data_IF_492224759169
#
_entry.id   IF_492224759169
#
_cell.length_a   1.000
_cell.length_b   1.000
_cell.length_c   1.000
_cell.angle_alpha   90.00
_cell.angle_beta   90.00
_cell.angle_gamma   90.00
#
_symmetry.space_group_name_H-M   'P 1'
#
loop_
_entity.id
_entity.type
_entity.pdbx_description
1 polymer ?
#
# COMPACT_ATOMS: atom_id res chain seq x y z
N UNK A 1 39.75 -64.88 -10.97
CA UNK A 1 39.05 -65.81 -9.86
C UNK A 1 37.76 -65.71 -9.14
N UNK A 2 36.79 -66.42 -10.12
CA UNK A 2 35.80 -67.60 -9.66
C UNK A 2 35.39 -67.82 -8.60
N UNK A 3 33.83 -67.41 -7.99
CA UNK A 3 32.91 -68.55 -8.36
C UNK A 3 31.67 -68.19 -7.96
N UNK A 4 30.75 -67.73 -9.18
CA UNK A 4 29.31 -68.88 -9.28
C UNK A 4 28.49 -69.35 -8.02
N UNK A 5 27.19 -68.54 -8.31
CA UNK A 5 25.95 -69.21 -8.64
C UNK A 5 25.04 -69.99 -7.66
N UNK A 6 23.44 -69.76 -7.55
CA UNK A 6 22.56 -70.59 -7.72
C UNK A 6 21.42 -70.63 -6.51
N UNK A 7 20.33 -69.81 -6.64
CA UNK A 7 19.32 -70.40 -7.70
C UNK A 7 18.63 -71.48 -6.78
N UNK A 8 17.07 -70.98 -6.05
CA UNK A 8 16.17 -72.12 -6.16
C UNK A 8 14.94 -71.25 -5.90
N UNK A 9 14.04 -71.55 -6.84
CA UNK A 9 12.09 -71.28 -6.81
C UNK A 9 11.71 -72.61 -6.09
N UNK A 10 10.47 -71.80 -5.61
CA UNK A 10 9.04 -72.91 -5.47
C UNK A 10 7.91 -72.21 -5.02
N UNK A 11 7.10 -71.79 -5.50
CA UNK A 11 5.86 -72.02 -5.75
C UNK A 11 4.87 -72.94 -4.92
N UNK A 12 3.91 -72.64 -4.72
CA UNK A 12 2.88 -73.24 -3.42
C UNK A 12 1.52 -72.98 -3.40
N UNK A 13 0.61 -73.08 -4.43
CA UNK A 13 -1.06 -72.32 -4.46
C UNK A 13 -1.77 -73.59 -3.60
N UNK A 14 -2.66 -73.48 -3.27
CA UNK A 14 -3.99 -72.31 -3.45
C UNK A 14 -5.13 -72.79 -2.69
N UNK A 15 -6.07 -72.24 -2.49
CA UNK A 15 -7.44 -72.76 -2.17
C UNK A 15 -8.18 -71.50 -2.07
N UNK A 16 -8.99 -70.81 -2.66
CA UNK A 16 -10.53 -71.22 -3.68
C UNK A 16 -11.24 -71.54 -2.69
N UNK A 17 -12.85 -70.69 -2.86
CA UNK A 17 -13.69 -70.89 -2.42
C UNK A 17 -14.54 -69.79 -3.60
N UNK A 18 -15.04 -70.29 -4.02
CA UNK A 18 -15.85 -70.06 -5.36
C UNK A 18 -17.51 -68.65 -4.82
N UNK A 19 -17.70 -68.17 -5.43
CA UNK A 19 -18.89 -67.26 -5.94
C UNK A 19 -20.16 -67.10 -5.71
N UNK A 20 -20.44 -65.97 -5.86
CA UNK A 20 -21.67 -65.92 -6.56
C UNK A 20 -21.61 -64.27 -7.02
N UNK A 21 -22.12 -64.18 -8.57
CA UNK A 21 -21.39 -62.78 -9.36
C UNK A 21 -23.40 -62.68 -10.47
N UNK A 22 -23.91 -61.16 -9.78
CA UNK A 22 -24.26 -60.96 -11.21
C UNK A 22 -25.98 -61.04 -11.62
N UNK A 23 -26.65 -60.23 -11.56
CA UNK A 23 -26.29 -59.03 -12.94
C UNK A 23 -27.58 -58.02 -12.43
N UNK A 24 -27.74 -56.62 -13.67
CA UNK A 24 -28.28 -55.52 -13.54
C UNK A 24 -29.67 -55.87 -13.83
N UNK A 25 -30.13 -55.10 -13.91
CA UNK A 25 -31.97 -54.20 -14.14
C UNK A 25 -31.90 -53.10 -13.97
N UNK A 26 -32.04 -52.18 -14.72
CA UNK A 26 -31.90 -50.59 -15.35
C UNK A 26 -33.41 -50.12 -15.02
N UNK A 27 -34.03 -49.32 -14.79
CA UNK A 27 -35.26 -48.21 -15.50
C UNK A 27 -36.35 -48.40 -14.53
N UNK A 28 -36.78 -46.92 -13.85
CA UNK A 28 -38.00 -46.05 -13.82
C UNK A 28 -38.74 -46.24 -12.77
N UNK A 29 -38.96 -44.72 -12.00
CA UNK A 29 -39.85 -44.69 -11.39
C UNK A 29 -39.95 -43.35 -10.69
N UNK A 30 -40.30 -42.39 -11.38
CA UNK A 30 -40.26 -41.07 -10.43
C UNK A 30 -41.44 -41.04 -9.69
N UNK A 31 -40.84 -40.34 -8.42
CA UNK A 31 -41.67 -39.72 -7.45
C UNK A 31 -40.85 -38.50 -6.71
N UNK A 32 -41.84 -37.41 -6.80
CA UNK A 32 -41.50 -36.10 -5.90
C UNK A 32 -40.77 -35.35 -5.87
N UNK A 33 -40.53 -34.71 -7.13
CA UNK A 33 -39.32 -33.06 -6.68
C UNK A 33 -40.07 -32.44 -5.77
N UNK A 34 -39.43 -31.86 -4.67
CA UNK A 34 -39.63 -30.71 -4.34
C UNK A 34 -39.04 -30.25 -2.80
N UNK A 35 -37.58 -29.99 -2.91
CA UNK A 35 -36.96 -29.29 -1.67
C UNK A 35 -36.99 -28.04 -2.59
N UNK A 36 -37.20 -27.18 -3.15
CA UNK A 36 -36.80 -26.26 -3.27
C UNK A 36 -36.85 -25.15 -1.86
N UNK A 37 -35.93 -25.36 -1.05
CA UNK A 37 -35.60 -24.55 0.13
C UNK A 37 -34.99 -23.29 -0.25
N UNK A 38 -36.29 -22.46 0.01
CA UNK A 38 -35.66 -21.05 -0.38
C UNK A 38 -34.24 -20.71 -0.17
N UNK A 39 -33.34 -20.58 -0.82
CA UNK A 39 -32.12 -19.27 -1.06
C UNK A 39 -33.15 -18.04 -0.83
N UNK A 40 -33.49 -17.68 -0.18
CA UNK A 40 -33.81 -16.19 -0.15
C UNK A 40 -32.82 -14.85 -0.75
N UNK A 41 -32.83 -14.36 -1.88
CA UNK A 41 -32.68 -13.53 -2.71
C UNK A 41 -32.67 -12.62 -1.51
N UNK A 42 -31.50 -12.42 -0.50
CA UNK A 42 -31.61 -11.22 0.06
C UNK A 42 -31.04 -9.81 -0.79
N UNK A 43 -31.94 -8.83 -1.13
CA UNK A 43 -31.59 -7.83 -2.09
C UNK A 43 -30.11 -7.55 -1.71
N UNK A 44 -29.61 -7.20 -2.38
CA UNK A 44 -27.77 -6.82 -2.35
C UNK A 44 -28.28 -5.53 -1.86
N UNK A 45 -27.95 -5.26 -0.25
CA UNK A 45 -28.24 -3.78 -0.01
C UNK A 45 -27.21 -3.36 -1.30
N UNK A 46 -27.98 -1.73 -2.13
CA UNK A 46 -27.07 -1.52 -2.76
C UNK A 46 -25.19 -1.13 -2.01
N UNK A 47 -24.62 -1.30 -2.00
CA UNK A 47 -23.39 -0.45 -1.21
C UNK A 47 -23.55 0.75 -1.29
N UNK A 48 -24.41 1.17 0.28
CA UNK A 48 -23.68 2.38 0.23
C UNK A 48 -22.72 3.25 0.19
N UNK A 49 -22.61 4.27 -0.73
CA UNK A 49 -21.28 4.90 -1.63
C UNK A 49 -20.91 5.74 -0.43
N UNK A 50 -20.54 5.09 0.64
CA UNK A 50 -20.09 5.99 1.79
C UNK A 50 -19.70 7.13 1.44
N UNK A 51 -20.66 8.58 1.51
CA UNK A 51 -20.02 9.57 0.96
C UNK A 51 -18.88 9.84 2.02
N UNK A 52 -17.73 9.80 0.60
CA UNK A 52 -15.81 10.04 1.03
C UNK A 52 -16.09 10.87 2.12
N UNK A 53 -15.02 10.73 3.06
CA UNK A 53 -15.66 11.86 4.50
C UNK A 53 -15.43 13.21 4.00
N UNK A 54 -15.75 14.30 3.83
CA UNK A 54 -14.97 15.39 4.03
C UNK A 54 -13.62 15.67 4.81
N UNK A 55 -12.97 16.02 3.70
CA UNK A 55 -11.30 16.38 3.49
C UNK A 55 -11.17 16.64 5.21
N UNK A 56 -10.60 16.50 6.07
CA UNK A 56 -10.14 17.26 7.30
C UNK A 56 -8.82 17.43 7.47
N UNK A 57 -8.01 18.10 7.10
CA UNK A 57 -6.83 19.04 7.35
C UNK A 57 -6.71 18.38 8.69
N UNK A 58 -6.51 18.51 9.86
CA UNK A 58 -6.12 17.72 11.45
C UNK A 58 -5.97 16.09 11.00
N UNK A 59 -6.61 15.46 10.24
CA UNK A 59 -6.91 14.11 9.99
C UNK A 59 -6.40 13.60 8.96
N UNK A 60 -5.71 13.39 7.96
CA UNK A 60 -5.57 13.03 6.48
C UNK A 60 -5.68 11.69 6.12
N UNK A 61 -5.02 10.97 6.94
CA UNK A 61 -5.24 9.36 7.11
C UNK A 61 -4.71 9.01 7.95
N UNK A 62 -5.13 7.80 8.90
CA UNK A 62 -4.69 6.81 10.64
C UNK A 62 -3.64 6.53 9.97
N UNK A 63 -2.12 6.44 11.73
CA UNK A 63 -1.39 5.95 11.52
C UNK A 63 -1.65 4.56 11.26
N UNK A 64 -2.35 3.90 11.17
CA UNK A 64 -2.85 2.78 10.81
C UNK A 64 -2.71 1.77 9.65
N UNK A 65 -3.41 2.94 8.68
CA UNK A 65 -3.66 3.01 7.23
C UNK A 65 -1.84 3.32 6.95
N UNK A 66 -1.19 4.16 7.27
CA UNK A 66 -0.25 5.03 6.81
C UNK A 66 0.95 4.03 6.99
N UNK A 67 1.01 3.67 8.34
CA UNK A 67 2.21 2.57 8.65
C UNK A 67 2.10 1.22 8.51
N UNK A 68 0.89 0.80 8.16
CA UNK A 68 0.77 -0.41 7.69
C UNK A 68 1.79 -1.32 7.10
N UNK A 69 2.99 -2.08 6.45
CA UNK A 69 3.53 -2.56 5.72
C UNK A 69 2.88 -3.74 4.85
N UNK A 70 2.01 -4.42 5.41
CA UNK A 70 1.25 -5.54 4.71
C UNK A 70 -0.13 -4.86 3.99
N UNK A 71 -0.48 -3.71 4.32
CA UNK A 71 -1.41 -3.12 3.77
C UNK A 71 -1.87 -3.90 1.75
N UNK A 72 -0.58 -4.63 1.35
CA UNK A 72 -1.31 -5.21 0.07
C UNK A 72 0.72 -6.11 0.37
N UNK A 73 0.39 -6.65 -0.35
CA UNK A 73 1.57 -7.74 -1.22
C UNK A 73 2.17 -7.47 -2.32
N UNK A 74 3.35 -7.74 -3.16
CA UNK A 74 3.63 -7.46 -4.28
C UNK A 74 2.99 -7.91 -5.67
N UNK A 75 2.43 -9.61 -5.12
CA UNK A 75 1.37 -9.79 -6.26
C UNK A 75 -0.14 -8.79 -6.31
N UNK A 76 -0.22 -7.83 -4.75
CA UNK A 76 -1.34 -7.49 -5.03
C UNK A 76 -1.24 -6.11 -5.57
N UNK A 77 -0.26 -5.16 -5.55
CA UNK A 77 0.55 -4.54 -6.09
C UNK A 77 0.48 -4.49 -7.63
N UNK A 78 1.21 -5.77 -7.90
CA UNK A 78 1.05 -6.06 -9.54
C UNK A 78 -0.35 -6.05 -9.87
N UNK A 79 -1.06 -6.69 -9.49
CA UNK A 79 -2.49 -6.73 -10.24
C UNK A 79 -3.11 -5.50 -10.06
N UNK A 80 -2.97 -4.84 -9.10
CA UNK A 80 -3.73 -2.97 -8.91
C UNK A 80 -3.06 -2.30 -10.29
N UNK A 81 -1.50 -2.59 -10.37
CA UNK A 81 -1.11 -1.82 -11.47
C UNK A 81 -1.54 -2.17 -12.93
N UNK A 82 -1.69 -3.42 -13.17
CA UNK A 82 -2.21 -4.11 -14.40
C UNK A 82 -3.37 -4.13 -14.66
N UNK A 83 -4.57 -3.31 -13.34
CA UNK A 83 -5.64 -2.74 -14.02
C UNK A 83 -5.79 -1.71 -14.13
N UNK A 84 -4.42 -0.65 -14.19
CA UNK A 84 -4.93 0.76 -14.20
C UNK A 84 -4.32 1.60 -15.56
N UNK A 85 -5.53 2.04 -16.11
CA UNK A 85 -4.98 2.75 -18.00
C UNK A 85 -3.77 3.67 -18.05
N UNK A 86 -2.93 2.71 -18.13
CA UNK A 86 -1.40 3.80 -18.11
C UNK A 86 -1.43 4.09 -20.06
N UNK A 87 -1.26 5.10 -19.58
CA UNK A 87 -0.54 5.93 -21.13
C UNK A 87 0.49 6.65 -21.07
N UNK A 88 1.51 5.75 -21.48
CA UNK A 88 3.29 6.90 -21.14
C UNK A 88 3.23 8.01 -22.13
N UNK A 89 3.77 8.62 -21.56
CA UNK A 89 4.38 9.98 -22.31
C UNK A 89 4.74 10.33 -23.27
N UNK A 90 5.94 8.85 -23.10
CA UNK A 90 7.13 8.88 -24.01
C UNK A 90 7.52 7.11 -23.96
N UNK A 91 8.44 7.00 -24.91
CA UNK A 91 8.64 5.49 -24.83
C UNK A 91 9.35 4.49 -23.86
N UNK A 92 8.92 5.09 -22.50
CA UNK A 92 8.83 4.50 -21.22
C UNK A 92 7.96 3.81 -21.26
N UNK A 93 7.88 2.55 -20.45
CA UNK A 93 7.02 1.65 -20.02
C UNK A 93 6.01 1.91 -19.47
N UNK A 94 4.99 1.40 -18.89
CA UNK A 94 4.29 1.26 -17.71
C UNK A 94 4.54 1.18 -16.44
N UNK A 95 4.14 1.12 -15.28
CA UNK A 95 5.23 0.73 -13.58
C UNK A 95 4.65 -0.91 -13.71
N UNK A 96 3.60 -1.18 -14.24
CA UNK A 96 3.33 -2.73 -13.97
C UNK A 96 4.69 -3.66 -14.71
N UNK A 97 5.14 -2.80 -15.85
CA UNK A 97 5.87 -3.69 -17.20
C UNK A 97 6.90 -2.96 -16.56
N UNK A 98 7.30 -1.79 -15.80
CA UNK A 98 8.49 -1.50 -15.61
C UNK A 98 9.56 -2.97 -14.78
N UNK A 99 10.64 -2.52 -15.13
CA UNK A 99 11.90 -3.64 -14.71
C UNK A 99 13.23 -2.48 -13.91
N UNK A 100 13.93 -3.08 -13.14
CA UNK A 100 15.04 -2.20 -12.68
C UNK A 100 16.04 -3.08 -11.98
N UNK A 101 17.37 -2.75 -11.74
CA UNK A 101 17.84 -3.81 -11.38
C UNK A 101 18.29 -2.50 -9.57
N UNK A 102 18.27 -3.49 -8.99
CA UNK A 102 18.53 -2.40 -7.14
C UNK A 102 19.50 -2.99 -6.49
N UNK A 103 20.32 -2.19 -5.62
CA UNK A 103 21.32 -2.29 -5.08
C UNK A 103 21.06 -3.05 -3.64
N UNK A 104 22.56 -3.44 -3.23
CA UNK A 104 22.12 -3.59 -1.84
C UNK A 104 22.25 -2.60 -1.16
N UNK A 105 21.22 -2.11 -0.05
CA UNK A 105 21.10 -1.42 0.79
C UNK A 105 21.23 -1.48 2.30
N UNK A 106 21.84 -0.78 2.87
CA UNK A 106 22.36 -0.90 4.24
C UNK A 106 21.07 -0.60 5.17
N UNK A 107 20.91 -0.92 6.33
CA UNK A 107 20.05 -0.94 7.47
C UNK A 107 20.20 0.66 7.79
N UNK A 108 18.80 1.20 7.97
CA UNK A 108 19.04 2.86 8.45
C UNK A 108 18.54 2.76 10.19
N UNK A 109 19.10 3.09 11.43
CA UNK A 109 18.23 2.76 12.22
C UNK A 109 17.56 3.64 12.46
N UNK A 110 15.94 2.78 12.94
CA UNK A 110 14.69 3.93 13.41
C UNK A 110 14.08 4.27 11.97
N UNK A 111 14.68 3.76 10.49
CA UNK A 111 13.89 4.23 9.60
C UNK A 111 13.55 2.94 8.77
N UNK A 112 14.94 2.23 8.12
CA UNK A 112 14.48 1.13 7.42
C UNK A 112 15.41 0.01 7.66
N UNK A 113 15.22 -1.27 7.59
CA UNK A 113 15.75 -2.42 7.57
C UNK A 113 16.67 -2.44 6.56
N UNK A 114 18.01 -3.09 6.39
CA UNK A 114 18.39 -3.84 5.14
C UNK A 114 17.71 -4.06 3.60
N UNK A 115 18.18 -4.15 2.61
CA UNK A 115 17.18 -4.78 1.69
C UNK A 115 19.04 -5.24 0.57
N UNK A 116 18.34 -6.41 0.41
CA UNK A 116 18.88 -7.54 -0.69
C UNK A 116 19.24 -6.40 -2.05
N UNK A 117 20.10 -6.19 -3.06
CA UNK A 117 19.92 -6.06 -4.35
C UNK A 117 19.10 -7.46 -5.09
N UNK A 118 18.51 -6.76 -5.69
CA UNK A 118 17.64 -7.60 -6.81
C UNK A 118 18.17 -7.71 -8.59
N UNK A 119 18.29 -8.53 -9.54
CA UNK A 119 18.11 -8.19 -10.83
C UNK A 119 16.57 -8.10 -11.50
N UNK A 120 16.66 -7.29 -12.57
CA UNK A 120 15.36 -7.14 -13.22
C UNK A 120 14.07 -6.72 -12.38
N UNK A 121 14.03 -7.00 -10.99
CA UNK A 121 13.10 -6.38 -9.90
C UNK A 121 11.66 -5.19 -10.57
N UNK A 122 10.42 -6.13 -10.49
CA UNK A 122 9.79 -5.33 -10.76
C UNK A 122 9.14 -4.27 -9.75
N UNK A 123 9.03 -2.92 -10.39
CA UNK A 123 8.03 -1.82 -9.29
C UNK A 123 7.33 -2.31 -8.00
N UNK A 124 6.70 -2.93 -8.95
CA UNK A 124 5.65 -3.83 -7.34
C UNK A 124 6.24 -4.56 -6.46
N UNK A 125 7.04 -5.23 -6.64
CA UNK A 125 8.34 -5.71 -5.91
C UNK A 125 9.37 -4.84 -4.77
N UNK A 126 9.94 -3.81 -5.57
CA UNK A 126 10.31 -2.65 -5.17
C UNK A 126 9.05 -2.10 -3.87
N UNK A 127 8.05 -1.64 -4.52
CA UNK A 127 7.58 -0.56 -3.63
C UNK A 127 6.96 -1.66 -2.38
N UNK A 128 6.62 -3.07 -2.15
CA UNK A 128 6.05 -4.03 -1.13
C UNK A 128 7.47 -4.12 -0.25
N UNK A 129 8.98 -4.13 -1.39
CA UNK A 129 10.28 -4.45 -0.05
C UNK A 129 10.48 -3.12 0.83
N UNK A 130 10.26 -2.21 -0.26
CA UNK A 130 10.57 -0.90 0.70
C UNK A 130 9.65 -0.54 1.96
N UNK A 131 8.33 -0.63 1.37
CA UNK A 131 7.17 -0.71 2.58
C UNK A 131 7.84 -1.42 3.48
N UNK A 132 7.74 -2.68 3.47
CA UNK A 132 8.10 -4.00 4.53
C UNK A 132 9.50 -3.14 5.35
N UNK A 133 10.52 -2.97 4.90
CA UNK A 133 11.80 -2.54 5.26
C UNK A 133 11.86 -1.68 6.41
N UNK A 134 11.14 0.01 5.56
CA UNK A 134 10.65 1.29 5.81
C UNK A 134 9.24 1.09 7.14
N UNK A 135 8.61 0.20 7.41
CA UNK A 135 7.14 0.28 7.78
C UNK A 135 6.35 1.36 7.54
N UNK A 136 5.95 1.30 5.97
CA UNK A 136 5.30 2.48 5.53
C UNK A 136 4.22 1.42 4.47
N UNK A 137 3.11 1.96 4.28
CA UNK A 137 2.13 1.91 3.59
C UNK A 137 2.45 1.22 2.12
N UNK A 138 2.26 -0.13 1.68
CA UNK A 138 2.93 0.03 -0.07
C UNK A 138 1.24 1.19 -0.95
N UNK A 139 0.49 0.77 0.15
CA UNK A 139 -0.55 2.44 -0.43
C UNK A 139 -0.18 3.68 -0.79
N UNK A 140 0.50 4.09 0.27
CA UNK A 140 0.75 5.27 0.70
C UNK A 140 1.90 5.51 -0.26
N UNK A 141 2.85 4.80 -1.02
CA UNK A 141 3.88 5.43 -1.65
C UNK A 141 3.31 4.95 -3.26
N UNK A 142 1.95 4.39 -3.19
CA UNK A 142 1.48 4.09 -4.87
C UNK A 142 0.88 5.50 -5.13
N UNK A 143 -0.21 5.78 -3.40
CA UNK A 143 -0.91 7.50 -3.95
C UNK A 143 0.72 8.64 -4.33
N UNK A 144 1.68 8.09 -2.98
CA UNK A 144 2.86 9.32 -3.39
C UNK A 144 3.24 9.69 -5.24
N UNK A 145 3.29 8.48 -5.35
CA UNK A 145 3.99 8.04 -7.11
C UNK A 145 2.89 8.79 -8.14
N UNK A 146 1.86 8.74 -8.12
CA UNK A 146 1.24 8.96 -8.65
C UNK A 146 0.98 10.56 -8.66
N UNK A 147 1.14 11.04 -7.35
CA UNK A 147 0.49 12.55 -6.83
C UNK A 147 1.57 13.09 -7.59
N UNK A 148 3.15 13.03 -7.38
CA UNK A 148 4.11 13.49 -7.65
C UNK A 148 4.41 13.75 -9.00
N UNK A 149 4.18 12.63 -9.71
CA UNK A 149 5.13 12.47 -11.10
C UNK A 149 3.60 11.40 -12.14
N UNK A 150 2.67 11.32 -11.91
CA UNK A 150 1.63 10.36 -12.26
C UNK A 150 2.25 8.92 -13.07
N UNK A 151 3.07 9.04 -12.19
CA UNK A 151 3.96 7.57 -13.23
C UNK A 151 3.00 6.12 -12.91
N UNK A 152 2.25 6.20 -12.66
CA UNK A 152 0.66 4.92 -12.66
C UNK A 152 0.02 5.16 -13.72
N UNK A 153 -0.36 6.09 -14.61
CA UNK A 153 -1.23 6.67 -15.30
C UNK A 153 -0.49 7.19 -16.68
N UNK A 154 0.63 7.51 -16.64
CA UNK A 154 1.35 8.23 -17.57
C UNK A 154 2.69 9.08 -17.43
N UNK A 155 3.69 7.48 -17.21
CA UNK A 155 5.11 7.62 -17.08
C UNK A 155 5.62 8.63 -17.87
N UNK A 156 6.79 8.75 -17.68
CA UNK A 156 7.68 9.53 -18.62
C UNK A 156 8.97 8.69 -17.97
N UNK A 157 10.34 9.04 -18.79
CA UNK A 157 11.49 9.12 -18.18
C UNK A 157 12.07 9.90 -17.31
N UNK A 158 11.51 11.16 -17.03
CA UNK A 158 12.04 12.12 -16.27
C UNK A 158 10.96 11.62 -14.76
N UNK A 159 9.85 11.40 -15.18
CA UNK A 159 9.34 10.83 -14.22
C UNK A 159 9.55 9.54 -13.66
N UNK A 160 10.57 8.64 -14.13
CA UNK A 160 10.81 7.64 -13.05
C UNK A 160 12.39 8.12 -12.37
N UNK A 161 12.46 8.73 -13.07
CA UNK A 161 14.45 9.72 -12.51
C UNK A 161 13.98 10.30 -11.17
N UNK A 162 12.66 10.81 -10.78
CA UNK A 162 12.27 11.36 -9.58
C UNK A 162 10.30 11.21 -9.08
N UNK A 163 10.47 10.12 -9.17
CA UNK A 163 8.95 9.33 -9.08
C UNK A 163 8.54 9.91 -7.90
N UNK A 164 9.14 9.86 -6.82
CA UNK A 164 8.44 10.52 -5.47
C UNK A 164 8.66 12.17 -5.40
N UNK A 165 9.56 12.84 -6.05
CA UNK A 165 10.04 14.30 -5.79
C UNK A 165 10.90 14.49 -5.05
N UNK A 166 11.17 13.27 -4.65
CA UNK A 166 12.30 13.40 -3.17
C UNK A 166 13.66 14.28 -3.36
N UNK A 167 14.01 15.30 -2.70
CA UNK A 167 15.07 16.38 -3.29
C UNK A 167 15.06 17.35 -4.28
N UNK A 168 13.84 17.29 -4.69
CA UNK A 168 13.26 17.95 -5.76
C UNK A 168 12.48 19.38 -4.99
N UNK A 169 13.71 20.15 -4.57
CA UNK A 169 12.59 21.45 -4.54
C UNK A 169 12.24 22.86 -5.46
N UNK A 170 11.34 23.60 -5.23
CA UNK A 170 10.57 24.20 -6.00
C UNK A 170 12.08 25.40 -6.70
N UNK A 171 12.52 25.91 -5.90
CA UNK A 171 13.71 26.71 -5.90
C UNK A 171 14.83 26.45 -6.36
N UNK A 172 14.94 24.84 -6.41
CA UNK A 172 16.60 24.63 -7.58
C UNK A 172 16.58 23.09 -8.00
N UNK A 173 17.91 23.21 -8.23
CA UNK A 173 17.66 21.72 -9.53
C UNK A 173 17.64 20.60 -8.51
N UNK A 174 16.67 19.73 -8.66
CA UNK A 174 16.79 18.24 -7.88
C UNK A 174 18.04 17.69 -7.94
N UNK A 175 18.25 16.98 -6.69
CA UNK A 175 20.03 16.12 -6.31
C UNK A 175 19.53 15.11 -6.91
N UNK A 176 20.80 14.78 -8.03
CA UNK A 176 21.23 14.13 -8.68
C UNK A 176 21.06 12.32 -8.33
N UNK A 177 21.82 12.41 -7.24
CA UNK A 177 22.27 11.37 -6.36
C UNK A 177 20.68 10.35 -6.14
N UNK A 178 19.81 11.21 -6.10
CA UNK A 178 18.72 10.32 -5.79
C UNK A 178 17.85 10.18 -6.78
N UNK A 179 18.23 10.52 -8.18
CA UNK A 179 17.53 9.83 -9.06
C UNK A 179 17.64 8.29 -9.26
N UNK A 180 16.23 8.03 -9.83
CA UNK A 180 15.61 6.62 -10.37
C UNK A 180 14.74 6.21 -9.32
N UNK A 181 14.08 5.16 -9.47
CA UNK A 181 12.73 4.54 -9.64
C UNK A 181 12.92 3.95 -7.63
N UNK A 182 14.02 3.18 -7.81
CA UNK A 182 14.24 2.82 -6.65
C UNK A 182 15.02 3.70 -5.21
N UNK A 183 15.85 4.16 -5.88
CA UNK A 183 16.16 5.84 -4.74
C UNK A 183 15.18 6.51 -4.42
N UNK A 184 14.16 6.91 -5.37
CA UNK A 184 13.21 7.75 -4.58
C UNK A 184 11.98 7.17 -4.32
N UNK A 185 11.67 5.56 -4.29
CA UNK A 185 10.70 5.18 -3.40
C UNK A 185 11.67 4.72 -2.32
N UNK A 186 12.62 4.20 -2.14
CA UNK A 186 13.12 3.81 -0.55
C UNK A 186 13.53 5.49 0.10
N UNK A 187 13.61 6.52 -0.44
CA UNK A 187 13.77 7.68 0.43
C UNK A 187 13.26 8.74 0.57
N UNK A 188 11.43 8.55 -0.31
CA UNK A 188 10.36 8.74 0.25
C UNK A 188 10.04 7.82 1.78
N UNK A 189 9.93 6.81 1.48
CA UNK A 189 9.43 5.78 2.93
C UNK A 189 10.63 6.25 3.86
N UNK A 190 12.06 6.28 4.00
CA UNK A 190 12.76 6.81 5.05
C UNK A 190 12.80 7.80 5.35
N UNK A 191 12.68 9.14 4.47
CA UNK A 191 11.88 10.35 4.83
C UNK A 191 10.65 10.33 5.67
N UNK A 192 9.71 9.93 5.74
CA UNK A 192 8.23 9.46 6.52
C UNK A 192 8.85 8.64 7.79
N UNK A 193 9.52 8.09 7.68
CA UNK A 193 10.05 7.53 9.15
C UNK A 193 10.98 8.07 10.10
N UNK A 194 11.83 9.36 9.27
CA UNK A 194 12.72 9.92 9.70
C UNK A 194 11.84 11.06 10.60
N UNK A 195 10.57 11.86 9.63
CA UNK A 195 9.58 12.49 10.15
C UNK A 195 9.44 12.06 12.10
N UNK A 196 8.96 10.55 11.62
CA UNK A 196 8.50 9.87 12.56
C UNK A 196 9.42 9.69 14.04
N UNK A 197 10.65 9.28 13.64
CA UNK A 197 11.49 8.96 14.53
C UNK A 197 12.14 10.88 15.15
N UNK A 198 11.78 11.52 14.08
CA UNK A 198 12.57 12.88 14.86
C UNK A 198 11.64 13.90 14.72
N UNK A 199 10.38 13.88 15.25
CA UNK A 199 9.26 14.65 15.37
C UNK A 199 9.49 16.15 15.77
N UNK A 200 10.25 16.22 16.94
CA UNK A 200 11.04 17.23 17.52
C UNK A 200 11.53 18.03 16.59
N UNK A 201 12.81 17.65 15.31
CA UNK A 201 13.19 18.73 14.36
C UNK A 201 12.36 19.32 13.25
N UNK A 202 11.43 18.44 12.77
CA UNK A 202 10.71 18.86 11.45
C UNK A 202 9.53 20.07 11.82
N UNK A 203 9.08 20.88 11.30
CA UNK A 203 8.17 21.80 10.84
C UNK A 203 6.69 21.72 11.61
N UNK A 204 5.91 20.44 11.33
CA UNK A 204 4.93 20.24 11.41
C UNK A 204 4.78 18.59 12.54
N UNK A 205 3.92 18.66 13.66
CA UNK A 205 4.07 17.75 14.46
C UNK A 205 2.44 17.84 15.12
N UNK A 206 2.65 16.98 15.77
CA UNK A 206 0.86 16.45 16.49
C UNK A 206 0.45 17.70 17.24
N UNK A 207 -0.74 17.64 17.45
CA UNK A 207 -1.06 19.01 18.13
C UNK A 207 -1.83 20.23 16.95
N UNK A 208 -0.93 21.08 17.66
CA UNK A 208 -1.97 23.01 16.98
C UNK A 208 -0.66 23.22 16.04
N UNK A 209 -1.01 23.62 14.79
CA UNK A 209 -0.20 24.14 13.84
C UNK A 209 -1.03 25.04 12.93
N UNK A 210 0.03 25.91 12.46
CA UNK A 210 -0.67 26.93 11.70
C UNK A 210 -0.13 26.74 10.22
N UNK A 211 -0.69 26.07 9.54
CA UNK A 211 -0.77 25.35 8.46
C UNK A 211 -0.93 26.36 7.33
N UNK A 212 0.12 26.90 6.03
CA UNK A 212 0.16 27.76 5.16
C UNK A 212 -1.38 26.94 3.87
N UNK A 213 -2.16 28.14 3.91
CA UNK A 213 -2.67 27.48 2.44
C UNK A 213 -1.79 27.31 0.78
N UNK A 214 -0.60 28.01 0.31
CA UNK A 214 0.25 28.24 -0.34
C UNK A 214 1.50 28.75 -0.01
N UNK A 215 2.47 27.93 -0.79
CA UNK A 215 4.14 29.01 -0.27
C UNK A 215 3.87 30.57 -0.25
N UNK A 216 3.20 30.96 -1.46
CA UNK A 216 3.02 32.76 -0.90
C UNK A 216 2.29 32.76 0.40
N UNK A 217 2.93 33.46 1.20
CA UNK A 217 2.55 34.42 2.75
C UNK A 217 1.48 35.00 2.50
N UNK A 218 0.89 35.65 1.51
CA UNK A 218 -0.15 36.49 1.43
C UNK A 218 -1.51 36.24 1.23
N UNK A 219 -1.35 34.17 0.86
CA UNK A 219 -2.59 33.63 0.76
C UNK A 219 -3.02 33.02 2.65
N UNK A 220 -2.26 33.51 3.57
CA UNK A 220 -2.48 33.42 4.39
C UNK A 220 -2.64 31.32 5.31
N UNK A 221 -2.56 31.31 6.51
CA UNK A 221 -2.94 30.49 6.93
C UNK A 221 -4.37 30.03 7.85
N UNK A 222 -4.35 28.86 8.51
CA UNK A 222 -5.12 28.68 9.43
C UNK A 222 -4.94 27.60 10.24
N UNK A 223 -5.16 27.76 11.68
CA UNK A 223 -5.05 27.03 12.62
C UNK A 223 -5.48 25.38 12.61
N UNK A 224 -4.58 24.50 12.61
CA UNK A 224 -4.54 23.04 12.10
C UNK A 224 -4.35 22.11 13.68
N UNK A 225 -5.37 21.49 14.13
CA UNK A 225 -4.83 20.51 15.25
C UNK A 225 -4.55 19.30 14.75
N UNK A 226 -3.65 18.86 14.37
CA UNK A 226 -2.95 17.43 13.64
C UNK A 226 -3.07 16.52 14.86
N UNK A 227 -3.87 15.06 14.55
CA UNK A 227 -4.46 14.44 15.10
C UNK A 227 -3.44 13.20 15.38
N UNK A 228 -2.40 13.10 14.63
CA UNK A 228 -1.34 11.79 14.45
C UNK A 228 -0.54 11.99 13.56
N UNK A 229 0.81 11.24 13.97
CA UNK A 229 2.23 11.17 13.37
C UNK A 229 1.65 11.19 11.90
N UNK A 230 1.23 10.47 11.22
CA UNK A 230 0.96 10.17 9.61
C UNK A 230 0.33 11.55 9.10
N UNK A 231 -0.50 12.24 9.78
CA UNK A 231 -1.03 13.57 9.17
C UNK A 231 0.46 14.60 9.31
N UNK A 232 1.15 14.28 10.09
CA UNK A 232 2.24 14.93 10.80
C UNK A 232 3.04 14.75 9.19
N UNK A 233 3.30 13.70 9.11
CA UNK A 233 4.19 13.23 8.40
C UNK A 233 3.82 14.00 6.79
N UNK A 234 2.85 13.71 6.05
CA UNK A 234 2.18 13.89 5.04
C UNK A 234 2.49 15.66 4.98
N UNK A 235 2.35 16.55 5.96
CA UNK A 235 2.43 18.38 6.26
C UNK A 235 3.72 18.45 5.69
N UNK A 236 4.87 17.51 6.51
CA UNK A 236 6.53 17.39 6.44
C UNK A 236 7.07 17.27 4.90
N UNK A 237 6.11 16.55 4.20
CA UNK A 237 6.07 15.80 2.82
C UNK A 237 5.75 16.93 1.70
N UNK A 238 5.04 17.62 1.84
CA UNK A 238 3.99 18.63 1.51
C UNK A 238 3.15 19.63 2.13
N UNK A 239 3.94 20.72 2.02
CA UNK A 239 3.64 21.59 3.26
C UNK A 239 2.19 22.81 3.00
N UNK A 240 1.14 22.46 2.57
CA UNK A 240 0.49 23.52 2.56
C UNK A 240 -0.99 22.39 2.64
N UNK A 241 -2.30 23.36 3.02
CA UNK A 241 -3.79 22.85 3.18
C UNK A 241 -4.30 23.63 2.04
N UNK A 242 -5.50 22.66 1.58
CA UNK A 242 -6.64 23.19 0.51
C UNK A 242 -7.00 24.12 1.19
N UNK A 243 -7.12 25.84 0.33
CA UNK A 243 -8.50 26.68 0.97
C UNK A 243 -10.18 26.63 0.83
N UNK A 244 -10.63 27.17 0.70
CA UNK A 244 -12.11 26.79 0.44
C UNK A 244 -12.37 26.66 -0.90
N UNK A 245 -11.99 27.48 -2.10
CA UNK A 245 -12.12 27.73 -2.97
C UNK A 245 -11.18 26.02 -3.74
N UNK A 246 -10.47 25.94 -3.17
CA UNK A 246 -9.71 24.50 -3.61
C UNK A 246 -10.64 23.17 -3.13
N UNK A 247 -11.14 23.54 -1.62
CA UNK A 247 -12.41 22.37 -1.42
C UNK A 247 -13.90 22.45 -2.07
N UNK A 248 -14.14 23.77 -2.42
CA UNK A 248 -15.28 24.18 -3.69
C UNK A 248 -15.14 23.37 -4.94
N UNK A 249 -13.59 23.68 -5.45
CA UNK A 249 -13.48 22.83 -6.55
C UNK A 249 -12.59 21.77 -6.48
N UNK A 250 -12.53 20.72 -6.19
CA UNK A 250 -11.97 19.82 -5.70
C UNK A 250 -10.56 19.17 -7.07
N UNK A 251 -11.35 18.94 -8.30
CA UNK A 251 -10.82 18.67 -9.46
C UNK A 251 -9.87 19.79 -10.10
N UNK A 252 -10.07 20.78 -9.67
CA UNK A 252 -9.72 22.39 -10.31
C UNK A 252 -10.33 22.71 -11.79
N UNK A 253 -9.48 23.37 -12.07
CA UNK A 253 -8.78 24.81 -11.63
C UNK A 253 -9.49 25.97 -10.51
N UNK A 254 -8.57 26.26 -9.66
CA UNK A 254 -9.10 27.17 -8.56
C UNK A 254 -8.46 28.43 -8.34
N UNK A 255 -8.61 29.31 -7.68
CA UNK A 255 -8.04 30.71 -7.54
C UNK A 255 -6.12 30.40 -7.51
N UNK A 256 -5.65 31.62 -7.41
CA UNK A 256 -4.42 31.65 -7.02
C UNK A 256 -3.46 31.00 -5.91
N UNK A 257 -4.43 31.31 -4.65
CA UNK A 257 -4.28 30.79 -3.41
C UNK A 257 -4.30 29.23 -3.19
N UNK A 258 -4.64 28.51 -4.32
CA UNK A 258 -4.97 26.67 -3.95
C UNK A 258 -3.62 26.02 -4.24
N UNK A 259 -3.81 25.21 -2.91
CA UNK A 259 -3.07 24.26 -2.74
C UNK A 259 -3.67 22.40 -2.67
N UNK A 260 -3.32 21.61 -3.80
CA UNK A 260 -3.92 20.41 -3.83
C UNK A 260 -3.14 19.63 -2.97
N UNK A 261 -2.03 19.47 -2.72
CA UNK A 261 -1.32 18.40 -2.83
C UNK A 261 -1.94 16.87 -1.41
N UNK A 262 -2.36 17.42 -0.34
CA UNK A 262 -2.85 16.83 0.81
C UNK A 262 -4.28 16.38 0.48
N UNK A 263 -4.83 17.36 -0.13
CA UNK A 263 -6.47 17.10 -0.95
C UNK A 263 -6.17 15.84 -1.50
N UNK A 264 -5.29 15.84 -2.83
CA UNK A 264 -5.08 15.03 -3.90
C UNK A 264 -4.81 13.69 -3.23
N UNK A 265 -3.76 13.57 -2.40
CA UNK A 265 -3.37 12.53 -1.85
C UNK A 265 -4.40 11.87 -1.12
N UNK A 266 -5.24 12.30 -0.35
CA UNK A 266 -6.65 12.00 0.31
C UNK A 266 -7.61 11.24 -0.54
N UNK A 267 -8.02 11.85 -1.87
CA UNK A 267 -8.84 11.60 -2.79
C UNK A 267 -8.10 10.34 -3.93
N UNK A 268 -6.52 10.41 -3.60
CA UNK A 268 -6.54 9.24 -4.83
C UNK A 268 -6.66 8.02 -3.87
N UNK A 269 -6.21 7.83 -2.42
CA UNK A 269 -6.62 7.18 -1.25
C UNK A 269 -7.68 6.29 -1.06
N UNK A 270 -8.58 7.25 -1.40
CA UNK A 270 -10.44 7.35 -1.44
C UNK A 270 -10.31 6.40 -2.60
N UNK A 271 -9.70 6.76 -3.39
CA UNK A 271 -10.31 6.52 -5.01
C UNK A 271 -10.00 4.74 -5.30
N UNK A 272 -8.97 4.79 -4.83
CA UNK A 272 -8.18 3.55 -5.03
C UNK A 272 -8.12 2.38 -3.97
N UNK A 273 -8.23 2.75 -2.46
CA UNK A 273 -8.07 1.99 -1.02
C UNK A 273 -9.35 1.99 -0.60
N UNK A 274 -10.37 3.28 -0.62
CA UNK A 274 -11.28 3.50 0.39
C UNK A 274 -10.83 4.56 1.38
N UNK A 275 -11.65 4.32 2.30
CA UNK A 275 -11.17 5.01 3.66
C UNK A 275 -9.89 5.37 4.30
N UNK A 276 -9.29 6.22 3.99
CA UNK A 276 -7.76 6.32 4.99
C UNK A 276 -7.57 6.45 6.20
N UNK A 277 -8.93 6.82 6.90
CA UNK A 277 -8.92 6.62 8.27
C UNK A 277 -10.10 5.46 8.70
N UNK A 278 -9.89 4.57 7.95
CA UNK A 278 -10.20 3.02 8.62
C UNK A 278 -9.00 2.70 9.24
N UNK A 279 -8.96 1.65 10.26
CA UNK A 279 -8.38 1.44 11.29
C UNK A 279 -8.91 -0.41 11.30
N UNK A 280 -7.86 -1.39 11.04
CA UNK A 280 -8.24 -2.50 10.70
C UNK A 280 -8.95 -3.15 11.86
N UNK A 281 -8.20 -3.13 13.73
CA UNK A 281 -8.79 -3.08 15.08
C UNK A 281 -9.46 -2.32 15.62
N UNK A 282 -10.80 -2.00 15.53
CA UNK A 282 -11.39 -1.41 16.60
C UNK A 282 -11.88 -1.60 17.97
N UNK A 283 -11.97 -0.78 19.04
CA UNK A 283 -12.25 -0.92 20.36
C UNK A 283 -10.90 -0.66 20.81
N UNK A 284 -10.36 -1.58 22.15
CA UNK A 284 -9.39 -0.97 23.26
C UNK A 284 -8.32 -2.45 22.83
N UNK A 285 -7.25 -2.11 21.83
CA UNK A 285 -6.27 -2.74 21.16
C UNK A 285 -5.00 -1.64 21.45
N UNK A 286 -4.26 -2.49 21.81
CA UNK A 286 -2.33 -2.22 21.88
C UNK A 286 -1.97 -1.60 20.78
N UNK A 287 -1.99 0.02 21.13
CA UNK A 287 -1.38 0.90 20.31
C UNK A 287 -0.51 0.34 18.89
N UNK A 288 0.16 -0.75 18.85
CA UNK A 288 1.66 -1.31 18.51
C UNK A 288 0.20 -1.95 17.21
N UNK A 289 -0.79 -2.70 17.56
CA UNK A 289 -1.59 -3.18 16.16
C UNK A 289 -2.31 -2.20 15.45
N UNK A 290 -2.20 -1.05 15.72
CA UNK A 290 -2.70 0.10 14.98
C UNK A 290 -1.43 1.14 14.57
N UNK A 291 -0.07 0.63 14.71
CA UNK A 291 0.70 1.94 15.28
C UNK A 291 0.64 3.09 15.08
N UNK A 292 -0.04 3.67 16.15
CA UNK A 292 -0.15 4.77 17.14
C UNK A 292 1.07 5.67 16.77
N UNK A 293 0.93 6.39 16.69
CA UNK A 293 2.23 7.65 16.85
C UNK A 293 3.33 6.77 15.74
N UNK A 294 3.34 5.67 14.84
CA UNK A 294 4.22 5.03 14.38
C UNK A 294 4.04 4.18 14.58
N UNK A 295 5.68 3.81 14.35
CA UNK A 295 6.81 1.89 14.83
C UNK A 295 7.28 2.43 16.09
N UNK A 296 7.24 1.52 16.76
CA UNK A 296 7.79 1.43 17.92
C UNK A 296 6.97 1.44 19.22
N UNK A 297 6.53 0.67 19.77
CA UNK A 297 5.54 0.63 21.16
C UNK A 297 6.93 0.65 21.96
N UNK A 298 5.95 1.78 23.01
CA UNK A 298 6.65 1.02 24.44
C UNK A 298 5.95 -0.02 24.81
N UNK A 299 6.08 -0.66 25.64
CA UNK A 299 6.01 -2.14 26.82
C UNK A 299 4.62 -1.34 27.02
N UNK A 300 3.24 -1.93 26.76
CA UNK A 300 2.74 -1.90 28.10
C UNK A 300 2.89 -1.75 30.07
N UNK A 301 2.92 -0.50 29.97
CA UNK A 301 3.13 -0.30 31.53
C UNK A 301 2.53 -0.39 32.66
N UNK A 302 2.37 -1.66 32.74
CA UNK A 302 2.02 -2.51 33.95
C UNK A 302 2.04 -3.86 34.52
N UNK A 303 2.92 -4.80 33.22
CA UNK A 303 2.82 -6.13 33.53
C UNK A 303 4.44 -6.26 34.07
N UNK A 304 4.51 -6.22 35.41
CA UNK A 304 6.34 -7.09 35.93
C UNK A 304 5.70 -8.43 35.87
N UNK A 305 6.62 -9.02 35.53
CA UNK A 305 6.70 -10.73 36.08
C UNK A 305 7.26 -10.51 37.00
#
# INVERSE_FOLDING_TARGET
MRRTSSKRRSIGSAEMRLVCRRPRSVAAGALAAAALALFSALPLAPASAATAPSFDPGDIISDDSFFNPDAMTAAEIQRFLDHLDCRPKDGSPCLADYRIDTPDTTASAERCAALRGETRERASSVVARVAKACTISPRVLLVLLQKEQSLLTAPSASGYQKATGYACPDTAACDDRYFGFYNQVYRAAWQFREYTAHPGDWRYRIGRNDIQYHPDRSCGSRAVRIRNQATANLYNYTPYQPNAETLAQPSGPAGDCSAYGNLNFSRLYNRWFGDPLAVRYLGFVEPCLVYAGGEGCPPPSGFRF
#
